data_IF_425941991452
#
_entry.id   IF_425941991452
#
_cell.length_a   1.000
_cell.length_b   1.000
_cell.length_c   1.000
_cell.angle_alpha   90.00
_cell.angle_beta   90.00
_cell.angle_gamma   90.00
#
_symmetry.space_group_name_H-M   'P 1'
#
loop_
_entity.id
_entity.type
_entity.pdbx_description
1 polymer ?
#
# COMPACT_ATOMS: atom_id res chain seq x y z
N UNK A 1 -33.65 3.00 -19.93
CA UNK A 1 -32.69 2.70 -19.37
C UNK A 1 -32.85 1.59 -18.43
N UNK A 2 -32.11 0.03 -18.44
CA UNK A 2 -32.02 -0.31 -17.30
C UNK A 2 -30.69 -0.14 -16.73
N UNK A 3 -30.49 0.59 -15.34
CA UNK A 3 -29.31 0.78 -14.81
C UNK A 3 -28.75 -0.54 -14.35
N UNK A 4 -27.94 -1.39 -14.92
CA UNK A 4 -26.75 -2.41 -14.67
C UNK A 4 -26.19 -1.74 -13.05
N UNK A 5 -26.63 -2.39 -11.88
CA UNK A 5 -26.00 -2.06 -10.93
C UNK A 5 -24.66 -2.11 -10.86
N UNK A 6 -23.81 -1.52 -10.31
CA UNK A 6 -22.26 -2.31 -10.56
C UNK A 6 -22.26 -2.80 -9.17
N UNK A 7 -21.44 -4.33 -10.01
CA UNK A 7 -21.30 -5.54 -9.41
C UNK A 7 -20.18 -5.21 -8.32
N UNK A 8 -20.39 -5.59 -7.37
CA UNK A 8 -19.57 -5.85 -5.98
C UNK A 8 -18.20 -6.10 -5.64
N UNK A 9 -17.63 -6.15 -7.27
CA UNK A 9 -15.80 -6.25 -7.64
C UNK A 9 -15.62 -4.95 -7.89
N UNK A 10 -16.29 -3.92 -8.30
CA UNK A 10 -15.73 -2.29 -8.66
C UNK A 10 -15.59 -2.01 -7.36
N UNK A 11 -15.69 -1.90 -5.94
CA UNK A 11 -15.43 -1.38 -5.04
C UNK A 11 -14.12 -1.70 -4.49
N UNK A 12 -13.57 -3.02 -4.42
CA UNK A 12 -12.07 -2.83 -3.70
C UNK A 12 -11.21 -2.27 -4.57
N UNK A 13 -11.16 -2.37 -6.29
CA UNK A 13 -10.62 -1.73 -7.14
C UNK A 13 -10.84 -0.20 -6.86
N UNK A 14 -11.99 0.29 -6.90
CA UNK A 14 -12.33 1.77 -6.48
C UNK A 14 -11.19 2.15 -5.20
N UNK A 15 -10.85 1.28 -4.25
CA UNK A 15 -10.06 2.20 -2.99
C UNK A 15 -8.90 2.10 -3.86
N UNK A 16 -8.36 1.16 -4.68
CA UNK A 16 -7.36 1.11 -5.63
C UNK A 16 -7.39 1.84 -7.24
N UNK A 17 -8.73 2.99 -7.28
CA UNK A 17 -8.72 3.10 -8.33
C UNK A 17 -8.72 4.64 -7.73
N UNK A 18 -8.35 5.46 -6.26
CA UNK A 18 -7.73 6.66 -5.51
C UNK A 18 -6.63 6.88 -6.44
N UNK A 19 -7.00 8.18 -7.11
CA UNK A 19 -5.69 8.90 -7.85
C UNK A 19 -4.59 9.44 -6.81
N UNK A 20 -3.85 8.68 -6.72
CA UNK A 20 -3.29 8.51 -5.77
C UNK A 20 -2.63 7.73 -4.47
N UNK A 21 -3.91 6.59 -4.92
CA UNK A 21 -3.79 5.26 -4.50
C UNK A 21 -3.49 4.17 -5.87
N UNK A 22 -2.65 5.19 -7.36
CA UNK A 22 -2.16 3.69 -7.83
C UNK A 22 -0.87 3.41 -6.71
N UNK A 23 -0.93 2.25 -6.30
CA UNK A 23 -0.47 1.69 -5.16
C UNK A 23 1.23 2.04 -5.74
N UNK A 24 1.91 2.97 -4.87
CA UNK A 24 2.77 4.06 -5.64
C UNK A 24 3.93 3.29 -6.53
N UNK A 25 4.40 1.38 -6.57
CA UNK A 25 4.96 1.09 -7.23
C UNK A 25 4.14 -0.44 -7.59
N UNK A 26 3.16 -0.66 -7.53
CA UNK A 26 2.65 -2.41 -7.55
C UNK A 26 2.34 -2.63 -9.04
N UNK A 27 3.21 -2.25 -10.22
CA UNK A 27 2.96 -2.44 -11.63
C UNK A 27 4.36 -2.59 -12.52
N UNK A 28 5.43 -2.17 -11.82
CA UNK A 28 6.50 -2.18 -13.04
C UNK A 28 8.46 -2.78 -12.14
N UNK A 29 7.65 -3.97 -11.49
CA UNK A 29 8.97 -5.23 -11.14
C UNK A 29 9.31 -6.24 -10.27
N UNK A 30 7.70 -6.73 -9.94
CA UNK A 30 7.32 -7.84 -9.36
C UNK A 30 6.88 -8.52 -10.05
N UNK A 31 7.66 -9.82 -10.40
CA UNK A 31 7.59 -10.70 -11.38
C UNK A 31 6.54 -11.78 -11.17
N UNK A 32 5.58 -12.00 -10.22
CA UNK A 32 5.00 -12.64 -9.35
C UNK A 32 3.34 -12.54 -10.06
N UNK A 33 2.89 -13.63 -10.58
CA UNK A 33 1.43 -13.55 -11.66
C UNK A 33 0.73 -14.59 -11.03
N UNK A 34 -0.40 -14.46 -10.52
CA UNK A 34 -1.21 -15.15 -9.93
C UNK A 34 -2.59 -15.35 -11.42
N UNK A 35 -2.67 -16.86 -11.64
CA UNK A 35 -3.45 -17.41 -12.89
C UNK A 35 -4.99 -17.86 -12.18
N UNK A 36 -5.82 -16.73 -12.37
CA UNK A 36 -7.10 -17.58 -11.78
C UNK A 36 -7.57 -18.61 -12.64
N UNK A 37 -8.76 -19.03 -12.21
CA UNK A 37 -9.71 -20.58 -12.53
C UNK A 37 -8.70 -21.81 -12.81
N UNK A 38 -7.47 -22.06 -12.04
CA UNK A 38 -7.11 -23.20 -12.24
C UNK A 38 -7.35 -24.46 -11.24
N UNK A 39 -7.43 -25.25 -12.05
CA UNK A 39 -7.51 -26.22 -10.82
C UNK A 39 -6.73 -26.72 -10.07
N UNK A 40 -7.75 -27.00 -8.60
CA UNK A 40 -7.22 -27.05 -7.45
C UNK A 40 -6.00 -28.18 -7.15
N UNK A 41 -4.98 -28.14 -6.93
CA UNK A 41 -3.93 -29.04 -6.82
C UNK A 41 -4.35 -29.99 -5.68
N UNK A 42 -5.22 -29.75 -4.53
CA UNK A 42 -5.54 -30.08 -3.09
C UNK A 42 -6.97 -30.44 -3.27
N UNK A 43 -7.58 -29.74 -3.77
CA UNK A 43 -9.16 -30.15 -3.94
C UNK A 43 -9.73 -30.19 -5.21
N UNK A 44 -10.17 -31.78 -5.89
CA UNK A 44 -10.15 -32.17 -6.99
C UNK A 44 -11.57 -32.13 -7.21
N UNK A 45 -11.70 -31.38 -8.36
CA UNK A 45 -13.09 -30.65 -9.16
C UNK A 45 -12.97 -29.47 -8.89
N UNK A 46 -12.49 -28.73 -7.92
CA UNK A 46 -12.70 -27.19 -7.43
C UNK A 46 -11.40 -26.65 -8.51
N UNK A 47 -11.98 -24.92 -8.35
CA UNK A 47 -10.67 -24.12 -9.18
C UNK A 47 -10.16 -22.74 -8.12
N UNK A 48 -9.33 -22.73 -8.51
CA UNK A 48 -8.47 -21.79 -7.72
C UNK A 48 -7.73 -20.93 -8.49
N UNK A 49 -7.07 -19.56 -7.53
CA UNK A 49 -6.09 -19.29 -8.29
C UNK A 49 -4.77 -19.28 -7.73
N UNK A 50 -3.51 -19.31 -8.70
CA UNK A 50 -2.23 -20.44 -8.32
C UNK A 50 -1.30 -19.21 -8.86
N UNK A 51 -0.15 -18.95 -7.91
CA UNK A 51 0.72 -18.21 -8.41
C UNK A 51 1.67 -19.10 -9.17
N UNK A 52 2.55 -18.16 -9.98
CA UNK A 52 3.85 -18.69 -10.04
C UNK A 52 4.64 -19.13 -9.03
N UNK A 53 5.91 -19.79 -9.02
CA UNK A 53 7.35 -19.63 -8.09
C UNK A 53 7.38 -18.58 -7.41
N UNK A 54 7.52 -18.92 -5.68
CA UNK A 54 7.61 -17.44 -5.32
C UNK A 54 9.01 -17.56 -4.68
N UNK A 55 10.28 -16.84 -4.93
CA UNK A 55 11.59 -16.54 -4.45
C UNK A 55 11.38 -16.02 -3.14
N UNK A 56 10.91 -16.87 -2.10
CA UNK A 56 11.09 -16.87 -0.61
C UNK A 56 11.36 -18.22 -0.64
N UNK A 57 11.68 -18.27 1.05
CA UNK A 57 11.25 -19.27 2.51
C UNK A 57 9.38 -19.22 2.84
N UNK A 58 9.18 -20.24 3.17
CA UNK A 58 7.81 -20.59 3.23
C UNK A 58 7.70 -19.72 4.35
N UNK A 59 8.29 -20.13 5.34
CA UNK A 59 7.97 -18.91 7.15
C UNK A 59 8.03 -17.21 6.76
N UNK A 60 9.36 -17.17 5.87
CA UNK A 60 8.98 -15.47 5.46
C UNK A 60 8.10 -14.97 4.69
N UNK A 61 7.53 -15.62 3.89
CA UNK A 61 5.91 -15.78 2.79
C UNK A 61 4.87 -15.95 3.73
N UNK A 62 4.54 -16.20 4.63
CA UNK A 62 3.98 -16.90 5.64
C UNK A 62 4.07 -15.15 6.82
N UNK A 63 5.02 -14.87 7.26
CA UNK A 63 5.02 -13.39 8.49
C UNK A 63 5.04 -12.82 7.33
N UNK A 64 5.36 -12.15 6.32
CA UNK A 64 4.73 -11.35 5.25
C UNK A 64 3.55 -10.83 5.51
N UNK A 65 3.05 -12.46 4.97
CA UNK A 65 1.46 -12.05 4.60
C UNK A 65 0.80 -11.81 6.10
N UNK A 66 0.90 -12.50 7.16
CA UNK A 66 0.58 -12.02 8.28
C UNK A 66 1.02 -10.37 8.51
N UNK A 67 1.64 -10.11 8.36
CA UNK A 67 1.90 -8.72 8.75
C UNK A 67 1.39 -7.42 8.06
N UNK A 68 1.14 -7.65 6.82
CA UNK A 68 0.61 -6.96 5.67
C UNK A 68 -0.81 -7.17 5.96
N UNK A 69 -1.34 -7.93 6.64
CA UNK A 69 -2.86 -8.55 6.87
C UNK A 69 -3.03 -7.38 8.15
N UNK A 70 -2.47 -7.37 8.74
CA UNK A 70 -2.36 -6.49 10.22
C UNK A 70 -1.90 -5.26 9.81
N UNK A 71 -1.21 -4.45 8.89
CA UNK A 71 -1.47 -2.96 9.08
C UNK A 71 -1.95 -2.66 7.76
N UNK A 72 -2.71 -1.18 7.99
CA UNK A 72 -3.63 -0.62 7.17
C UNK A 72 -2.70 -0.05 5.56
N UNK A 73 -3.59 0.01 4.80
CA UNK A 73 -2.88 0.44 3.31
C UNK A 73 -2.52 1.63 3.83
N UNK A 74 -1.57 2.20 2.85
CA UNK A 74 -0.44 3.60 2.70
C UNK A 74 -1.48 4.81 2.25
N UNK A 75 -2.30 4.66 1.47
CA UNK A 75 -2.95 5.63 1.22
C UNK A 75 -4.33 6.01 1.73
N UNK A 76 -4.19 4.92 3.10
CA UNK A 76 -5.38 5.70 4.46
C UNK A 76 -4.93 6.37 5.63
N UNK A 77 -3.48 6.21 5.82
CA UNK A 77 -3.32 7.17 6.76
C UNK A 77 -3.74 8.37 7.18
N UNK A 78 -3.91 9.45 5.81
CA UNK A 78 -4.79 10.79 6.80
C UNK A 78 -6.08 10.48 7.11
N UNK A 79 -6.55 9.24 7.10
CA UNK A 79 -7.87 9.25 7.69
C UNK A 79 -8.19 7.97 8.39
N UNK A 80 -7.23 7.30 8.55
CA UNK A 80 -6.74 6.69 9.62
C UNK A 80 -7.43 7.05 11.38
N UNK A 81 -8.13 6.15 11.68
CA UNK A 81 -8.41 6.79 13.67
C UNK A 81 -7.64 5.76 14.19
N UNK A 82 -8.01 3.76 13.49
CA UNK A 82 -7.19 3.16 14.90
C UNK A 82 -7.22 2.01 14.03
N UNK A 83 -6.28 1.49 14.78
CA UNK A 83 -6.10 -0.07 13.98
C UNK A 83 -5.84 -1.32 15.34
N UNK A 84 -7.37 -1.76 15.60
CA UNK A 84 -7.37 -2.59 16.92
C UNK A 84 -7.35 -4.12 16.37
N UNK A 85 -6.36 -4.25 17.10
CA UNK A 85 -5.78 -5.69 17.03
C UNK A 85 -5.88 -6.92 18.48
N UNK A 86 -6.33 -7.58 18.39
CA UNK A 86 -6.30 -8.56 19.04
C UNK A 86 -5.62 -10.00 19.22
N UNK A 87 -4.63 -10.80 19.57
CA UNK A 87 -4.21 -11.76 19.77
C UNK A 87 -5.11 -13.12 19.92
N UNK A 88 -5.19 -13.82 19.17
CA UNK A 88 -6.09 -14.95 19.86
C UNK A 88 -5.11 -16.22 20.37
N UNK A 89 -4.30 -16.32 19.52
CA UNK A 89 -3.28 -17.50 19.46
C UNK A 89 -1.99 -17.10 18.92
N UNK A 90 -0.67 -17.55 19.17
CA UNK A 90 0.49 -17.29 18.65
C UNK A 90 0.52 -17.28 16.96
N UNK A 91 -0.77 -17.93 16.31
CA UNK A 91 -0.19 -17.47 14.95
C UNK A 91 -2.09 -17.38 14.10
N UNK A 92 -2.93 -16.76 15.07
CA UNK A 92 -4.26 -16.20 14.84
C UNK A 92 -4.54 -14.90 15.29
N UNK A 93 -4.84 -14.10 15.08
CA UNK A 93 -5.21 -12.90 15.54
C UNK A 93 -6.72 -11.84 14.94
N UNK A 94 -7.06 -10.97 15.39
CA UNK A 94 -8.59 -10.32 14.77
C UNK A 94 -8.08 -8.51 14.55
N UNK A 95 -8.13 -8.33 13.43
CA UNK A 95 -7.30 -7.42 13.19
C UNK A 95 -8.89 -6.06 12.48
N UNK A 96 -9.07 -4.65 13.08
CA UNK A 96 -10.19 -4.12 12.87
C UNK A 96 -9.16 -2.59 12.77
N UNK A 97 -9.85 -2.12 11.60
CA UNK A 97 -9.58 -0.72 10.52
C UNK A 97 -10.51 0.38 10.61
N UNK A 98 -10.22 0.74 11.28
CA UNK A 98 -11.16 1.92 12.00
C UNK A 98 -10.96 3.45 11.40
N UNK A 99 -11.33 3.91 10.36
CA UNK A 99 -11.54 5.21 9.67
C UNK A 99 -11.93 6.53 10.18
N UNK A 100 -11.40 7.26 10.25
CA UNK A 100 -12.14 8.52 10.95
C UNK A 100 -13.40 9.23 10.15
N UNK A 101 -14.55 9.06 10.57
CA UNK A 101 -15.36 9.84 9.51
C UNK A 101 -15.74 11.27 9.59
N UNK A 102 -14.71 12.11 10.29
CA UNK A 102 -14.89 13.48 10.10
C UNK A 102 -14.06 13.79 9.28
N UNK A 103 -12.44 12.81 8.81
CA UNK A 103 -11.65 13.22 8.29
C UNK A 103 -12.15 12.56 6.63
N UNK A 104 -12.96 11.53 6.62
CA UNK A 104 -13.37 10.85 5.57
C UNK A 104 -14.76 11.83 4.55
N UNK A 105 -15.15 12.59 5.86
CA UNK A 105 -16.27 13.96 5.48
C UNK A 105 -15.42 14.83 4.26
N UNK A 106 -14.62 15.48 5.21
CA UNK A 106 -13.47 16.43 4.60
C UNK A 106 -12.64 16.17 3.21
N UNK A 107 -12.70 15.14 2.59
CA UNK A 107 -12.68 14.17 1.62
C UNK A 107 -13.36 14.44 0.74
N UNK A 108 -14.58 13.81 1.08
CA UNK A 108 -16.04 13.58 0.10
C UNK A 108 -15.97 12.36 -0.53
N UNK A 109 -15.52 11.40 0.86
CA UNK A 109 -15.70 9.95 0.95
C UNK A 109 -16.40 9.57 2.25
N UNK A 110 -17.05 10.30 3.39
CA UNK A 110 -17.78 10.07 4.22
C UNK A 110 -19.37 10.27 4.31
N UNK A 111 -19.91 9.72 5.39
CA UNK A 111 -21.57 10.15 4.97
C UNK A 111 -22.18 11.69 5.46
N UNK A 112 -21.37 12.74 5.58
CA UNK A 112 -21.75 14.08 6.19
C UNK A 112 -22.04 14.18 7.72
N UNK A 113 -21.77 13.34 8.37
CA UNK A 113 -22.51 13.16 9.45
C UNK A 113 -20.76 12.97 10.77
N UNK A 114 -19.92 12.44 10.06
CA UNK A 114 -18.65 12.13 11.42
C UNK A 114 -18.71 10.96 11.60
N UNK A 115 -19.24 9.55 10.90
CA UNK A 115 -19.71 8.40 11.08
C UNK A 115 -18.20 7.80 10.92
N UNK A 116 -17.75 7.06 12.25
CA UNK A 116 -16.45 5.97 11.76
C UNK A 116 -17.12 5.49 10.75
N UNK A 117 -15.82 4.62 9.92
CA UNK A 117 -16.04 3.64 9.04
C UNK A 117 -14.47 2.95 9.57
N UNK A 118 -15.45 1.30 9.59
CA UNK A 118 -14.94 -0.05 9.60
C UNK A 118 -14.43 -0.50 8.74
N UNK A 119 -13.28 -0.40 7.65
CA UNK A 119 -13.14 -0.48 6.70
C UNK A 119 -12.65 -2.22 6.40
N UNK A 120 -12.22 -2.42 7.53
CA UNK A 120 -11.79 -3.97 7.37
C UNK A 120 -12.17 -4.06 9.13
N UNK A 121 -12.47 -5.64 8.92
CA UNK A 121 -12.97 -6.84 10.39
C UNK A 121 -12.64 -7.88 10.23
N UNK A 122 -11.63 -7.87 10.24
CA UNK A 122 -11.24 -9.60 10.15
C UNK A 122 -10.58 -10.61 11.05
N UNK A 123 -10.62 -11.82 11.04
CA UNK A 123 -10.30 -12.52 12.09
C UNK A 123 -9.52 -13.50 10.78
N UNK A 124 -8.01 -13.78 11.48
CA UNK A 124 -6.75 -14.46 10.37
C UNK A 124 -5.87 -15.50 11.74
N UNK A 125 -5.64 -16.56 10.93
CA UNK A 125 -5.79 -17.70 11.69
C UNK A 125 -4.57 -18.57 10.32
N UNK A 126 -3.16 -18.81 10.67
CA UNK A 126 -2.27 -20.05 10.19
C UNK A 126 -2.38 -20.99 10.73
N UNK A 127 -2.32 -22.32 10.47
CA UNK A 127 -2.25 -23.53 10.47
C UNK A 127 -1.12 -24.09 9.93
N UNK A 128 -0.12 -24.70 10.51
CA UNK A 128 1.34 -24.97 10.50
C UNK A 128 1.56 -26.19 9.84
N UNK A 129 0.25 -27.14 10.37
CA UNK A 129 0.05 -28.22 10.09
C UNK A 129 -0.83 -28.84 8.43
N UNK A 130 -1.53 -27.72 8.20
CA UNK A 130 -1.72 -28.02 7.05
C UNK A 130 -1.13 -26.76 5.66
N UNK A 131 -0.38 -26.17 6.00
CA UNK A 131 0.01 -25.13 5.43
C UNK A 131 -0.83 -23.74 4.50
N UNK A 132 -1.49 -23.73 5.74
CA UNK A 132 -2.90 -23.24 5.45
C UNK A 132 -3.67 -21.78 6.19
N UNK A 133 -3.52 -20.72 5.36
CA UNK A 133 -3.81 -19.03 5.52
C UNK A 133 -5.40 -19.20 5.60
N UNK A 134 -5.77 -18.51 7.19
CA UNK A 134 -7.84 -18.83 6.82
C UNK A 134 -7.73 -17.51 6.90
N UNK A 135 -8.22 -16.12 5.97
CA UNK A 135 -8.85 -15.06 6.77
C UNK A 135 -10.34 -15.01 6.40
N UNK A 136 -11.47 -14.37 7.77
CA UNK A 136 -12.79 -14.81 7.85
C UNK A 136 -13.13 -13.23 7.83
N UNK A 137 -13.54 -12.45 6.97
CA UNK A 137 -14.15 -11.04 6.79
C UNK A 137 -15.26 -11.04 7.08
N UNK A 138 -15.34 -9.73 7.95
CA UNK A 138 -17.18 -9.96 8.66
C UNK A 138 -17.85 -8.88 7.50
N UNK A 139 -17.27 -7.45 6.76
CA UNK A 139 -17.98 -6.28 6.37
C UNK A 139 -18.82 -7.08 5.38
N UNK A 140 -19.93 -5.87 5.69
CA UNK A 140 -20.87 -6.04 4.41
C UNK A 140 -20.83 -5.85 3.34
N UNK A 141 -20.48 -4.39 3.32
CA UNK A 141 -20.09 -3.62 1.91
C UNK A 141 -18.21 -3.64 1.56
N UNK A 142 -18.00 -3.94 0.66
CA UNK A 142 -16.64 -4.16 0.04
C UNK A 142 -15.91 -3.11 0.66
N UNK A 143 -16.53 -1.53 0.69
CA UNK A 143 -15.87 -0.74 1.10
C UNK A 143 -15.91 -0.12 2.64
N UNK A 144 -16.08 -1.23 2.95
CA UNK A 144 -16.22 -0.87 4.72
C UNK A 144 -17.68 -0.72 5.21
N UNK A 145 -17.71 -0.94 6.30
CA UNK A 145 -19.23 -0.44 6.75
C UNK A 145 -19.27 0.36 8.09
N UNK A 146 -20.59 0.97 8.44
CA UNK A 146 -20.18 2.13 9.19
C UNK A 146 -20.36 1.93 10.52
N UNK A 147 -19.89 2.68 11.53
CA UNK A 147 -19.54 1.78 12.66
C UNK A 147 -20.63 1.22 13.33
N UNK A 148 -22.27 1.68 13.26
CA UNK A 148 -23.24 1.63 14.04
C UNK A 148 -23.83 -0.02 13.30
N UNK A 149 -23.24 -0.14 11.71
CA UNK A 149 -24.15 -1.16 11.37
C UNK A 149 -23.07 -2.38 11.44
N UNK A 150 -21.64 -1.79 11.57
CA UNK A 150 -20.49 -2.75 11.73
C UNK A 150 -20.47 -3.77 12.59
N UNK A 151 -20.24 -5.50 12.11
CA UNK A 151 -20.64 -6.43 13.49
C UNK A 151 -19.52 -7.77 12.74
N UNK A 152 -19.36 -8.35 13.52
CA UNK A 152 -18.51 -9.45 13.69
C UNK A 152 -19.19 -11.08 13.90
N UNK A 153 -20.73 -10.98 13.61
CA UNK A 153 -21.30 -12.24 14.43
C UNK A 153 -21.77 -12.53 13.34
N UNK A 154 -21.02 -12.61 11.77
CA UNK A 154 -21.25 -13.44 10.44
C UNK A 154 -20.36 -13.20 9.44
N UNK A 155 -19.93 -13.88 9.36
CA UNK A 155 -18.62 -13.93 8.09
C UNK A 155 -19.21 -14.07 6.55
N UNK A 156 -18.93 -12.77 5.94
CA UNK A 156 -19.31 -12.72 5.20
C UNK A 156 -18.88 -13.12 3.59
N UNK A 157 -17.36 -13.52 4.05
CA UNK A 157 -16.26 -14.22 2.86
C UNK A 157 -15.15 -14.77 3.97
N UNK A 158 -15.33 -16.04 3.26
CA UNK A 158 -13.56 -17.23 3.97
C UNK A 158 -12.70 -16.72 3.13
N UNK A 159 -11.49 -16.42 2.84
CA UNK A 159 -10.34 -16.37 2.29
C UNK A 159 -9.42 -17.61 2.78
N UNK A 160 -8.87 -18.45 1.42
CA UNK A 160 -7.73 -19.52 1.74
C UNK A 160 -6.64 -19.85 1.05
N UNK A 161 -5.36 -19.19 2.10
CA UNK A 161 -4.54 -19.10 1.16
C UNK A 161 -3.59 -20.67 1.43
N UNK A 162 -3.45 -21.35 0.43
CA UNK A 162 -2.41 -22.63 1.05
C UNK A 162 -1.19 -22.66 0.16
N UNK A 163 -0.02 -22.83 1.20
CA UNK A 163 1.26 -22.63 1.03
C UNK A 163 1.57 -24.14 0.09
N UNK A 164 2.19 -24.22 -0.91
CA UNK A 164 2.08 -25.46 -2.04
C UNK A 164 3.93 -25.39 -1.96
N UNK A 165 4.27 -26.77 -1.82
CA UNK A 165 5.59 -26.91 -1.89
C UNK A 165 6.19 -27.33 -2.94
N UNK A 166 7.66 -27.29 -3.14
CA UNK A 166 8.54 -27.87 -4.25
C UNK A 166 7.51 -27.52 -5.54
N UNK A 167 7.91 -26.69 -6.16
CA UNK A 167 8.11 -25.37 -5.89
C UNK A 167 7.27 -24.51 -4.74
N UNK A 168 7.91 -23.29 -4.20
CA UNK A 168 7.14 -22.86 -3.41
C UNK A 168 5.95 -21.71 -4.31
N UNK A 169 4.79 -21.84 -4.19
CA UNK A 169 3.56 -21.57 -4.54
C UNK A 169 2.21 -20.97 -3.59
N UNK A 170 1.24 -19.95 -3.87
CA UNK A 170 0.36 -19.93 -2.99
C UNK A 170 -1.17 -20.26 -4.18
N UNK A 171 -1.62 -21.25 -3.60
CA UNK A 171 -3.37 -21.84 -3.54
C UNK A 171 -3.93 -20.51 -3.04
N UNK A 172 -4.71 -20.03 -3.79
CA UNK A 172 -5.60 -19.39 -3.33
C UNK A 172 -7.48 -19.15 -3.59
N UNK A 173 -8.10 -18.81 -2.93
CA UNK A 173 -9.49 -18.75 -3.05
C UNK A 173 -10.27 -18.01 -2.10
N UNK A 174 -11.49 -18.07 -2.49
CA UNK A 174 -12.66 -17.18 -1.65
C UNK A 174 -13.77 -18.39 -1.28
N UNK A 175 -14.33 -18.27 -0.58
CA UNK A 175 -15.96 -19.04 -0.21
C UNK A 175 -16.60 -17.83 0.33
N UNK A 176 -17.87 -17.70 -0.46
CA UNK A 176 -18.88 -16.80 0.42
C UNK A 176 -19.38 -17.15 1.30
N UNK A 177 -20.19 -15.92 1.90
CA UNK A 177 -21.36 -16.93 3.10
C UNK A 177 -22.31 -17.95 3.22
N UNK A 178 -22.10 -17.69 1.29
CA UNK A 178 -23.28 -19.06 0.95
C UNK A 178 -22.70 -20.12 0.66
N UNK A 179 -21.48 -20.28 1.14
CA UNK A 179 -20.35 -21.28 1.02
C UNK A 179 -20.72 -21.62 -0.27
N UNK A 180 -20.27 -20.69 -1.70
CA UNK A 180 -19.99 -20.95 -3.31
C UNK A 180 -18.63 -20.23 -3.22
N UNK A 181 -17.53 -21.34 -3.95
CA UNK A 181 -16.43 -20.86 -4.23
C UNK A 181 -15.88 -19.78 -5.17
N UNK A 182 -15.31 -18.75 -4.94
CA UNK A 182 -14.65 -17.92 -5.98
C UNK A 182 -13.22 -17.99 -5.95
N UNK A 183 -12.99 -17.62 -7.80
CA UNK A 183 -11.63 -18.07 -8.04
C UNK A 183 -11.51 -17.45 -9.03
N UNK A 184 -11.90 -16.62 -9.60
CA UNK A 184 -11.54 -15.80 -10.69
C UNK A 184 -10.31 -14.54 -10.56
N UNK A 185 -10.55 -13.33 -11.64
CA UNK A 185 -9.49 -12.23 -12.01
C UNK A 185 -8.98 -11.64 -10.41
N UNK A 186 -10.67 -10.99 -10.01
CA UNK A 186 -10.33 -10.12 -8.72
C UNK A 186 -9.80 -11.14 -7.70
N UNK A 187 -10.34 -11.95 -7.39
CA UNK A 187 -9.44 -12.95 -5.98
C UNK A 187 -7.94 -13.22 -6.87
N UNK A 188 -7.06 -13.46 -7.71
CA UNK A 188 -6.21 -13.26 -8.59
C UNK A 188 -5.31 -11.85 -8.22
N UNK A 189 -5.86 -10.89 -8.75
CA UNK A 189 -5.54 -9.50 -8.46
C UNK A 189 -5.05 -9.16 -6.97
N UNK A 190 -6.18 -9.65 -6.16
CA UNK A 190 -5.80 -9.09 -4.51
C UNK A 190 -5.18 -10.13 -4.32
N UNK A 191 -4.74 -11.51 -4.13
CA UNK A 191 -3.93 -12.16 -3.69
C UNK A 191 -2.33 -11.47 -4.32
N UNK A 192 -2.85 -11.27 -5.65
CA UNK A 192 -1.01 -11.32 -6.11
C UNK A 192 -0.42 -9.14 -5.70
N UNK A 193 -1.23 -9.01 -5.22
CA UNK A 193 -0.62 -7.24 -4.75
C UNK A 193 -0.31 -7.55 -2.79
N UNK A 194 -1.09 -8.44 -2.67
CA UNK A 194 -0.52 -8.95 -1.07
C UNK A 194 1.26 -9.71 -1.63
N UNK A 195 1.25 -10.96 -2.31
CA UNK A 195 2.49 -11.26 -2.66
C UNK A 195 3.63 -10.69 -2.80
N UNK A 196 2.88 -9.21 -3.81
CA UNK A 196 3.71 -8.74 -4.33
C UNK A 196 4.29 -8.01 -3.04
N UNK A 197 3.42 -7.19 -2.19
CA UNK A 197 4.59 -6.02 -1.37
C UNK A 197 4.97 -7.33 -0.23
N UNK A 198 5.12 -8.27 0.04
CA UNK A 198 5.62 -9.38 1.00
C UNK A 198 6.82 -10.03 0.17
N UNK A 199 6.93 -9.92 -1.01
CA UNK A 199 8.05 -10.17 -2.01
C UNK A 199 9.26 -8.86 -1.72
N UNK A 200 8.59 -7.35 -2.05
CA UNK A 200 8.53 -6.46 -2.29
C UNK A 200 9.42 -6.12 -0.59
N UNK A 201 9.13 -6.22 -0.21
CA UNK A 201 9.75 -6.16 1.42
C UNK A 201 10.75 -6.92 1.88
N UNK A 202 11.09 -8.28 1.36
CA UNK A 202 11.59 -9.21 1.68
C UNK A 202 12.84 -9.40 0.90
N UNK A 203 12.97 -8.21 -0.08
CA UNK A 203 13.86 -8.05 -1.51
C UNK A 203 15.03 -7.37 -0.39
N UNK A 204 16.28 -7.67 -0.88
CA UNK A 204 17.24 -7.40 -0.08
C UNK A 204 17.46 -5.72 -0.54
N UNK A 205 17.09 -4.79 0.56
CA UNK A 205 17.19 -3.63 0.45
C UNK A 205 18.52 -2.72 0.60
N UNK A 206 18.88 -2.40 -0.06
CA UNK A 206 20.41 -1.74 -0.11
C UNK A 206 20.55 -0.46 0.82
N UNK A 207 19.61 0.12 1.37
CA UNK A 207 19.67 0.98 2.04
C UNK A 207 18.40 0.81 3.26
N UNK A 208 18.89 0.71 4.41
CA UNK A 208 17.54 0.60 5.68
C UNK A 208 17.16 2.19 5.58
N UNK A 209 16.05 2.06 6.05
CA UNK A 209 14.75 3.05 6.32
C UNK A 209 14.25 3.07 7.85
N UNK A 210 15.21 4.17 9.09
CA UNK A 210 14.33 3.98 10.35
C UNK A 210 13.24 4.77 10.29
N UNK A 211 12.33 4.42 10.64
CA UNK A 211 10.56 4.90 11.45
C UNK A 211 11.09 5.81 12.46
N UNK A 212 10.39 6.59 13.18
CA UNK A 212 10.12 7.70 14.15
C UNK A 212 11.74 7.76 14.63
N UNK A 213 12.65 7.68 13.75
CA UNK A 213 13.92 8.32 14.20
C UNK A 213 13.86 10.01 14.40
N UNK A 214 14.82 10.65 15.10
CA UNK A 214 15.24 12.31 15.48
C UNK A 214 15.31 12.65 14.54
N UNK A 215 14.57 13.79 14.01
CA UNK A 215 14.67 14.75 13.04
C UNK A 215 15.85 15.43 13.35
N UNK A 216 16.94 15.37 11.73
CA UNK A 216 18.22 16.02 11.23
C UNK A 216 17.95 17.54 11.06
N UNK A 217 17.10 17.63 10.88
CA UNK A 217 16.41 18.78 9.86
C UNK A 217 15.96 19.93 10.91
N UNK A 218 14.84 19.29 12.15
CA UNK A 218 14.08 19.93 12.98
C UNK A 218 14.04 19.55 14.35
N UNK A 219 15.06 19.57 15.33
CA UNK A 219 15.52 18.83 16.48
C UNK A 219 14.28 18.89 17.38
N UNK A 220 13.84 17.71 18.08
CA UNK A 220 13.08 17.36 19.05
C UNK A 220 11.37 16.95 18.22
N UNK A 221 12.16 17.27 16.54
CA UNK A 221 10.78 16.21 15.94
C UNK A 221 11.14 14.72 15.14
N UNK A 222 9.81 14.29 15.17
CA UNK A 222 10.70 12.55 14.26
C UNK A 222 10.62 12.93 12.67
N UNK A 223 11.09 11.91 12.00
CA UNK A 223 11.41 11.54 10.71
C UNK A 223 11.93 10.08 10.21
N UNK A 224 11.16 9.62 9.25
CA UNK A 224 12.40 8.75 8.43
C UNK A 224 13.34 9.10 8.23
N UNK A 225 14.28 8.07 8.98
CA UNK A 225 15.45 8.52 8.33
C UNK A 225 16.24 7.59 7.76
N UNK A 226 17.32 7.41 6.78
CA UNK A 226 17.92 6.50 5.99
C UNK A 226 19.36 5.81 6.54
N UNK A 227 19.72 5.07 6.68
CA UNK A 227 21.12 4.72 6.81
C UNK A 227 21.81 5.42 5.84
N UNK A 228 23.30 5.84 5.91
CA UNK A 228 24.06 6.25 4.75
C UNK A 228 24.32 5.57 3.11
N UNK A 229 24.20 6.40 2.22
CA UNK A 229 24.00 5.68 0.83
C UNK A 229 25.38 6.02 0.06
N UNK A 230 26.04 6.49 0.44
CA UNK A 230 27.52 6.70 0.07
C UNK A 230 27.63 5.66 -0.86
N UNK A 231 28.35 4.43 -0.39
CA UNK A 231 28.86 3.22 -0.97
C UNK A 231 27.81 2.74 -2.18
N UNK A 232 26.57 3.00 -2.40
CA UNK A 232 25.98 3.03 -3.54
C UNK A 232 25.28 3.54 -4.36
N UNK A 233 25.36 5.20 -4.11
CA UNK A 233 25.32 6.40 -4.96
C UNK A 233 25.86 7.37 -4.73
N UNK A 234 25.95 8.64 -5.97
CA UNK A 234 26.29 9.89 -5.30
C UNK A 234 25.38 10.71 -5.76
N UNK A 235 25.81 11.56 -4.96
CA UNK A 235 24.38 12.98 -4.41
C UNK A 235 23.77 13.26 -5.99
N UNK A 236 24.84 13.28 -7.02
CA UNK A 236 23.91 14.26 -8.21
C UNK A 236 23.25 12.98 -9.06
N UNK A 237 23.71 12.08 -8.77
CA UNK A 237 23.23 10.70 -10.07
C UNK A 237 21.60 10.81 -8.87
N UNK A 238 21.77 10.17 -7.50
CA UNK A 238 20.41 9.91 -7.21
C UNK A 238 19.57 11.22 -7.12
N UNK A 239 19.63 12.24 -6.87
CA UNK A 239 19.12 13.49 -7.17
C UNK A 239 18.57 13.85 -8.64
N UNK A 240 19.40 13.20 -9.72
CA UNK A 240 18.82 13.20 -10.82
C UNK A 240 17.85 11.79 -11.12
N UNK A 241 18.08 11.00 -10.79
CA UNK A 241 16.97 9.99 -10.59
C UNK A 241 15.91 10.23 -10.01
N UNK A 242 15.65 11.01 -8.53
CA UNK A 242 14.34 11.00 -7.88
C UNK A 242 13.53 12.17 -8.48
N UNK A 243 14.22 13.89 -9.01
CA UNK A 243 13.83 14.32 -9.89
C UNK A 243 13.05 14.25 -11.06
N UNK A 244 13.94 13.14 -12.17
CA UNK A 244 13.19 12.76 -13.05
C UNK A 244 11.86 12.19 -12.80
N UNK A 245 10.93 13.49 -13.16
CA UNK A 245 9.33 13.42 -12.72
C UNK A 245 8.57 12.24 -13.57
N UNK A 246 8.64 12.24 -14.72
CA UNK A 246 8.34 11.57 -16.16
C UNK A 246 8.79 10.07 -15.55
N UNK A 247 10.11 9.36 -15.08
CA UNK A 247 9.99 8.18 -14.50
C UNK A 247 9.31 7.80 -13.26
N UNK A 248 8.92 8.49 -12.39
CA UNK A 248 8.10 8.08 -10.73
C UNK A 248 6.30 8.41 -11.85
N UNK A 249 6.33 9.09 -12.77
CA UNK A 249 4.84 9.79 -13.49
C UNK A 249 4.69 9.30 -14.64
N UNK A 250 4.91 7.93 -15.43
CA UNK A 250 5.10 8.01 -16.76
C UNK A 250 3.78 8.36 -17.64
N UNK A 251 2.70 8.21 -16.63
CA UNK A 251 1.46 8.57 -17.28
C UNK A 251 0.47 10.00 -16.81
N UNK A 252 1.38 10.58 -16.08
CA UNK A 252 0.75 11.92 -15.68
C UNK A 252 1.42 12.77 -17.07
N UNK A 253 0.46 13.84 -16.72
CA UNK A 253 1.07 15.37 -17.44
C UNK A 253 2.07 16.02 -16.52
N UNK A 254 2.70 16.62 -16.60
CA UNK A 254 3.45 17.43 -15.98
C UNK A 254 4.49 18.49 -16.94
N UNK A 255 3.98 19.46 -15.96
CA UNK A 255 4.05 21.03 -16.83
C UNK A 255 5.05 21.75 -15.33
N UNK A 256 6.31 22.04 -16.42
CA UNK A 256 6.96 22.69 -15.54
C UNK A 256 6.86 24.37 -15.27
N UNK A 257 7.02 24.44 -14.14
CA UNK A 257 6.59 25.88 -13.40
C UNK A 257 7.60 26.85 -13.44
N UNK A 258 8.75 26.69 -12.63
CA UNK A 258 9.91 27.32 -12.86
C UNK A 258 10.88 26.04 -12.90
N UNK A 259 12.19 26.75 -13.07
CA UNK A 259 13.36 25.42 -12.61
C UNK A 259 13.34 24.64 -11.69
N UNK A 260 12.25 25.12 -10.44
CA UNK A 260 12.50 24.24 -8.93
C UNK A 260 11.05 24.39 -8.60
N UNK A 261 10.27 24.31 -9.60
CA UNK A 261 8.44 23.93 -9.63
C UNK A 261 8.25 23.44 -10.68
N UNK A 262 7.49 22.06 -10.21
CA UNK A 262 6.47 21.36 -11.53
C UNK A 262 5.34 21.18 -10.51
N UNK A 263 4.29 21.48 -11.97
CA UNK A 263 2.97 20.86 -11.28
C UNK A 263 2.86 19.04 -12.11
N UNK A 264 2.02 18.67 -11.50
CA UNK A 264 2.23 17.35 -11.87
C UNK A 264 0.54 16.25 -12.20
N UNK A 265 -0.13 16.51 -13.17
CA UNK A 265 -1.49 15.75 -12.86
C UNK A 265 -1.51 14.33 -13.19
N UNK A 266 -1.89 13.69 -12.30
CA UNK A 266 -2.17 12.42 -12.74
C UNK A 266 -3.09 11.78 -13.32
N UNK A 267 -3.24 10.52 -14.11
CA UNK A 267 -4.63 10.46 -14.97
C UNK A 267 -5.89 10.37 -13.78
N UNK A 268 -6.95 11.22 -14.37
CA UNK A 268 -8.36 11.24 -13.63
C UNK A 268 -9.04 10.05 -13.95
N UNK A 269 -9.89 9.41 -13.20
CA UNK A 269 -10.55 7.97 -12.97
C UNK A 269 -12.20 8.61 -13.59
N UNK A 270 -13.03 7.83 -13.99
CA UNK A 270 -14.74 8.21 -14.15
C UNK A 270 -15.17 8.40 -12.81
N UNK A 271 -14.79 8.02 -12.03
CA UNK A 271 -15.63 8.16 -11.00
C UNK A 271 -14.56 8.78 -10.02
N UNK A 272 -13.29 8.93 -9.85
CA UNK A 272 -12.00 9.91 -8.63
C UNK A 272 -11.71 11.19 -9.48
N UNK A 273 -11.59 12.42 -8.75
CA UNK A 273 -10.81 13.59 -9.48
C UNK A 273 -9.31 13.30 -9.82
N UNK A 274 -8.91 13.90 -10.47
CA UNK A 274 -7.92 13.80 -10.97
C UNK A 274 -7.01 14.50 -9.47
N UNK A 275 -5.89 13.71 -8.95
CA UNK A 275 -4.93 13.87 -7.76
C UNK A 275 -4.18 14.96 -9.03
N UNK A 276 -3.78 16.58 -8.06
CA UNK A 276 -2.64 16.64 -8.49
C UNK A 276 -1.31 17.09 -7.56
N UNK A 277 -0.06 16.99 -7.99
CA UNK A 277 0.70 17.18 -6.97
C UNK A 277 1.84 18.18 -7.28
N UNK A 278 1.76 19.58 -6.69
CA UNK A 278 2.68 20.26 -6.92
C UNK A 278 4.45 20.25 -6.27
N UNK A 279 5.26 20.49 -6.93
CA UNK A 279 6.61 19.97 -6.60
C UNK A 279 7.75 21.40 -6.25
N UNK A 280 7.74 21.76 -5.40
CA UNK A 280 9.17 22.74 -5.19
C UNK A 280 10.47 21.84 -4.41
N UNK A 281 11.59 21.94 -5.41
CA UNK A 281 13.14 21.52 -4.72
C UNK A 281 13.69 22.24 -5.07
N UNK A 282 15.15 21.69 -4.44
CA UNK A 282 16.24 22.94 -4.50
C UNK A 282 17.26 22.21 -4.06
N UNK A 283 18.04 21.65 -4.90
CA UNK A 283 19.12 20.57 -5.21
C UNK A 283 20.40 21.55 -4.08
N UNK A 284 20.28 22.79 -4.32
CA UNK A 284 21.32 23.27 -3.78
C UNK A 284 21.55 22.78 -2.17
N UNK A 285 20.35 22.99 -1.77
CA UNK A 285 19.96 22.56 -0.17
C UNK A 285 19.25 21.15 0.16
N UNK A 286 19.27 20.19 -1.00
CA UNK A 286 18.56 19.67 -1.04
C UNK A 286 17.41 18.58 -0.75
N UNK A 287 16.29 20.06 -0.75
CA UNK A 287 14.96 19.86 -0.39
C UNK A 287 13.82 19.77 -1.13
N UNK A 288 12.87 18.62 -0.81
CA UNK A 288 11.84 18.31 -2.08
C UNK A 288 10.53 18.52 -1.21
N UNK A 289 9.95 19.10 -1.33
CA UNK A 289 8.74 19.70 -0.75
C UNK A 289 7.39 19.20 -1.90
N UNK A 290 6.66 17.95 -1.41
CA UNK A 290 5.22 17.90 -2.76
C UNK A 290 3.88 18.04 -1.98
N UNK A 291 3.07 18.89 -2.82
CA UNK A 291 1.76 19.34 -1.91
C UNK A 291 1.14 18.17 -2.49
N UNK A 292 -0.01 17.43 -1.94
CA UNK A 292 -0.64 16.28 -2.78
C UNK A 292 -2.15 17.11 -2.49
N UNK A 293 -3.07 17.13 -3.81
CA UNK A 293 -4.01 18.27 -3.35
C UNK A 293 -5.07 17.26 -4.73
N UNK A 294 -6.45 16.38 -3.71
CA UNK A 294 -7.45 16.02 -4.54
C UNK A 294 -8.62 17.42 -4.31
N UNK A 295 -8.98 17.12 -5.74
CA UNK A 295 -10.54 17.91 -6.52
C UNK A 295 -10.21 19.65 -5.58
N UNK A 296 -8.76 20.08 -5.82
CA UNK A 296 -7.98 20.87 -5.29
C UNK A 296 -7.76 21.42 -4.00
N UNK A 297 -8.41 20.80 -2.80
CA UNK A 297 -8.18 20.55 -1.30
C UNK A 297 -6.46 19.68 -1.29
N UNK A 298 -6.07 20.47 -0.38
CA UNK A 298 -4.93 20.11 0.08
C UNK A 298 -4.70 19.00 1.24
N UNK A 299 -4.28 17.60 0.39
CA UNK A 299 -4.75 16.67 1.25
C UNK A 299 -3.22 16.02 2.20
N UNK A 300 -2.07 16.62 2.02
CA UNK A 300 -1.08 16.05 3.17
C UNK A 300 0.09 16.97 2.10
N UNK A 301 1.22 16.79 2.89
CA UNK A 301 2.71 17.62 2.29
C UNK A 301 3.90 16.53 2.58
N UNK A 302 4.48 16.04 1.72
CA UNK A 302 5.76 15.60 1.87
C UNK A 302 7.00 16.00 1.75
N UNK A 303 7.78 16.10 2.63
CA UNK A 303 9.20 16.85 2.48
C UNK A 303 10.11 15.77 2.66
N UNK A 304 11.00 16.00 1.84
CA UNK A 304 12.03 14.98 1.91
C UNK A 304 13.31 16.33 1.87
N UNK A 305 14.54 15.30 2.72
CA UNK A 305 15.66 16.26 2.63
C UNK A 305 17.01 14.92 2.41
N UNK A 306 18.05 15.77 1.76
CA UNK A 306 19.07 14.90 1.50
C UNK A 306 20.44 15.97 1.86
N UNK A 307 20.49 15.01 3.03
CA UNK A 307 21.74 15.34 3.86
C UNK A 307 22.72 14.81 3.08
N UNK A 308 23.80 15.78 2.88
CA UNK A 308 24.81 15.05 2.28
C UNK A 308 26.59 14.79 2.19
N UNK A 309 26.43 14.64 3.89
CA UNK A 309 27.39 14.24 4.68
C UNK A 309 27.66 13.92 5.81
N UNK A 310 27.00 12.35 5.84
CA UNK A 310 27.02 11.55 4.95
C UNK A 310 25.73 11.57 4.01
N UNK A 311 25.47 11.28 2.99
CA UNK A 311 24.85 10.99 2.11
C UNK A 311 23.48 10.28 2.65
N UNK A 312 22.59 10.76 3.05
CA UNK A 312 21.21 10.21 3.82
C UNK A 312 19.73 10.81 3.11
N UNK A 313 19.07 10.41 3.54
CA UNK A 313 17.61 10.90 2.93
C UNK A 313 16.68 10.88 4.22
N UNK A 314 16.31 11.72 4.50
CA UNK A 314 15.27 12.13 5.94
C UNK A 314 14.17 12.26 4.98
N UNK A 315 12.88 11.97 5.68
CA UNK A 315 11.36 11.87 5.03
C UNK A 315 10.20 11.72 6.10
N UNK A 316 9.22 13.21 6.09
CA UNK A 316 7.92 12.92 6.49
C UNK A 316 6.68 13.35 5.88
N UNK A 317 5.74 12.78 6.72
CA UNK A 317 4.73 13.52 6.11
C UNK A 317 3.86 14.68 7.02
N UNK A 318 3.05 15.04 6.49
CA UNK A 318 2.24 16.02 7.27
C UNK A 318 0.85 15.88 6.72
N UNK A 319 -0.07 16.04 7.47
CA UNK A 319 -1.51 15.95 7.13
C UNK A 319 -2.33 16.85 7.02
N UNK A 320 -2.81 17.25 5.79
CA UNK A 320 -3.39 18.52 4.92
C UNK A 320 -3.87 19.56 5.95
N UNK A 321 -4.66 19.00 7.20
CA UNK A 321 -5.74 19.21 7.72
C UNK A 321 -4.75 20.41 9.23
N UNK A 322 -4.77 18.85 9.96
CA UNK A 322 -3.64 18.70 11.31
C UNK A 322 -2.53 19.46 11.31
N UNK A 323 -1.61 18.96 10.27
CA UNK A 323 -0.26 19.08 9.85
C UNK A 323 0.38 18.76 11.17
N UNK A 324 0.22 17.46 11.32
CA UNK A 324 0.43 16.21 11.98
C UNK A 324 1.29 15.92 11.30
N UNK A 325 2.83 15.20 11.82
CA UNK A 325 3.75 14.70 11.50
C UNK A 325 3.61 12.92 11.32
N UNK A 326 3.74 12.53 10.07
CA UNK A 326 3.86 11.12 10.04
C UNK A 326 4.99 10.75 9.61
N UNK A 327 5.87 9.84 10.18
CA UNK A 327 7.13 9.10 10.06
C UNK A 327 6.94 7.73 10.44
N UNK A 328 5.57 6.98 10.26
CA UNK A 328 5.50 5.80 11.01
C UNK A 328 6.72 4.43 9.00
N UNK A 329 6.87 3.75 9.80
CA UNK A 329 6.99 2.07 9.38
C UNK A 329 6.84 2.13 7.85
N UNK A 330 5.38 2.32 7.64
CA UNK A 330 5.11 2.36 5.98
C UNK A 330 5.36 3.40 5.30
N UNK A 331 5.95 4.53 5.32
CA UNK A 331 6.61 5.70 4.84
C UNK A 331 8.07 5.11 4.47
N UNK A 332 8.39 4.53 5.54
CA UNK A 332 9.77 4.07 5.88
C UNK A 332 10.27 2.86 4.61
N UNK A 333 8.92 1.74 4.70
CA UNK A 333 9.11 1.20 3.51
C UNK A 333 8.63 1.54 2.09
N UNK A 334 8.20 2.30 2.40
CA UNK A 334 7.76 3.33 0.71
C UNK A 334 9.25 3.59 0.12
N UNK A 335 10.05 4.46 1.18
CA UNK A 335 11.25 5.35 0.86
C UNK A 335 11.82 4.26 0.12
N UNK A 336 12.23 2.95 1.12
CA UNK A 336 13.10 2.25 0.77
C UNK A 336 13.05 1.10 -0.56
N UNK A 337 11.90 1.45 -1.28
CA UNK A 337 11.78 0.39 -2.46
C UNK A 337 12.55 2.06 -3.09
N UNK A 338 11.72 3.13 -3.09
CA UNK A 338 12.09 4.54 -4.14
C UNK A 338 13.54 4.65 -3.96
N UNK A 339 14.14 4.86 -3.12
CA UNK A 339 15.86 4.72 -3.20
C UNK A 339 16.09 3.48 -4.01
N UNK A 340 16.18 2.69 -3.68
CA UNK A 340 16.43 1.00 -3.74
C UNK A 340 16.75 1.53 -5.62
N UNK A 341 15.88 1.56 -6.25
CA UNK A 341 15.29 1.59 -7.43
C UNK A 341 15.41 2.83 -7.87
N UNK A 342 15.73 4.27 -7.29
CA UNK A 342 16.44 4.93 -7.62
C UNK A 342 18.15 4.76 -8.07
N UNK A 343 18.61 3.56 -6.97
CA UNK A 343 19.99 3.79 -6.79
C UNK A 343 20.46 2.61 -8.37
N UNK A 344 19.32 1.48 -8.56
CA UNK A 344 19.71 0.86 -9.63
C UNK A 344 19.90 1.59 -10.95
N UNK A 345 19.02 2.48 -10.63
CA UNK A 345 18.56 3.51 -12.33
C UNK A 345 19.75 4.53 -12.60
N UNK A 346 19.89 4.64 -11.69
CA UNK A 346 21.34 5.90 -11.43
C UNK A 346 22.85 4.82 -11.82
N UNK A 347 22.47 3.59 -11.37
CA UNK A 347 23.92 2.55 -11.88
C UNK A 347 23.67 2.19 -13.28
N UNK A 348 22.85 2.38 -13.74
CA UNK A 348 22.23 1.71 -15.23
C UNK A 348 22.71 2.46 -16.06
N UNK A 349 22.89 3.58 -15.84
CA UNK A 349 23.55 4.49 -17.04
C UNK A 349 24.84 5.28 -17.30
N UNK A 350 25.57 4.02 -16.67
CA UNK A 350 26.82 3.59 -16.91
C UNK A 350 27.29 2.19 -17.87
#
# INVERSE_FOLDING_TARGET
>A
WVGTRPTRLQSVLLLLSWPGAHPPLAAMGSSLSLTPDQDSPVDAGQKSCISCEIPLEQQDLVDGIMEVLRTPLPFLEPVLKAVEITDETDTGYVVKIILDGGKLDGVGHGDGKGTDKILNWMKVKYDAATNTLVTEDYKKDPNGDWAPDASNDTVQMTATTRFLKDPLRVESFWVDKDGKRLHGQAQADFTQFVLNAVVESKRHKKVRFTPEADSLTEPGQKSVLSDPMDEHVGYDALWKVLTDWKVHFPEAEITEITPTQVHITGPGGVETPAGTLDVTFDQETGKIRKEHKIAGKLRGVIHEVFHKDPLRMEVWREDGQEKTRNCGKMLANEYSSIVDKAIDKANSWW
#
